data_IF_135455472404
#
_entry.id   IF_135455472404
#
_cell.length_a   1.000
_cell.length_b   1.000
_cell.length_c   1.000
_cell.angle_alpha   90.00
_cell.angle_beta   90.00
_cell.angle_gamma   90.00
#
_symmetry.space_group_name_H-M   'P 1'
#
loop_
_entity.id
_entity.type
_entity.pdbx_description
1 polymer ?
#
# COMPACT_ATOMS: atom_id res chain seq x y z
N UNK A 1 -7.41 2.82 -13.36
CA UNK A 1 -6.15 3.28 -12.74
C UNK A 1 -5.65 2.53 -11.64
N UNK A 2 -4.58 1.44 -11.60
CA UNK A 2 -4.27 1.08 -10.09
C UNK A 2 -2.91 1.98 -9.54
N UNK A 3 -3.11 2.40 -8.45
CA UNK A 3 -2.23 3.02 -7.74
C UNK A 3 -1.64 2.11 -6.42
N UNK A 4 -0.06 1.46 -6.57
CA UNK A 4 0.79 0.92 -5.19
C UNK A 4 0.68 1.51 -4.26
N UNK A 5 0.41 1.12 -2.95
CA UNK A 5 0.22 2.41 -1.93
C UNK A 5 0.92 1.31 -0.81
N UNK A 6 2.17 2.21 -0.13
CA UNK A 6 2.88 1.74 0.77
C UNK A 6 2.03 1.68 2.43
N UNK A 7 1.24 1.15 2.91
CA UNK A 7 0.12 1.42 3.37
C UNK A 7 1.00 1.00 5.20
N UNK A 8 2.27 0.83 4.99
CA UNK A 8 3.29 0.69 6.00
C UNK A 8 4.06 2.46 6.28
N UNK A 9 3.91 2.67 5.62
CA UNK A 9 5.11 3.75 5.74
C UNK A 9 4.35 5.02 6.13
N UNK A 10 4.93 5.82 7.42
CA UNK A 10 4.60 6.98 7.77
C UNK A 10 4.33 6.73 9.46
N UNK A 11 4.11 7.94 10.18
CA UNK A 11 4.43 7.72 11.77
C UNK A 11 3.00 6.97 12.37
N UNK A 12 1.91 7.37 11.02
CA UNK A 12 0.76 6.55 11.43
C UNK A 12 0.09 5.32 10.82
N UNK A 13 1.29 4.71 10.50
CA UNK A 13 1.13 3.99 9.33
C UNK A 13 0.46 2.61 10.21
N UNK A 14 -0.59 1.86 9.91
CA UNK A 14 -1.42 1.52 8.74
C UNK A 14 -2.05 2.37 8.62
N UNK A 15 -3.11 2.98 9.39
CA UNK A 15 -4.33 3.91 9.69
C UNK A 15 -4.27 4.67 8.82
N UNK A 16 -3.33 6.05 8.42
CA UNK A 16 -3.87 7.18 7.57
C UNK A 16 -3.28 6.94 5.99
N UNK A 17 -2.63 5.71 5.75
CA UNK A 17 -2.37 5.54 4.63
C UNK A 17 -3.68 4.82 4.23
N UNK A 18 -3.94 3.70 4.67
CA UNK A 18 -5.35 3.25 4.39
C UNK A 18 -6.64 4.43 4.37
N UNK A 19 -6.69 5.44 5.61
CA UNK A 19 -8.15 5.87 5.50
C UNK A 19 -7.90 7.33 4.14
N UNK A 20 -6.40 7.51 3.91
CA UNK A 20 -6.49 8.27 2.63
C UNK A 20 -6.76 7.74 1.38
N UNK A 21 -6.24 6.03 0.93
CA UNK A 21 -6.82 5.39 0.20
C UNK A 21 -8.08 5.41 0.13
N UNK A 22 -8.72 5.25 1.31
CA UNK A 22 -10.51 4.93 1.21
C UNK A 22 -10.86 6.63 0.66
N UNK A 23 -10.80 7.67 1.13
CA UNK A 23 -11.01 8.81 0.65
C UNK A 23 -10.79 8.92 -0.80
N UNK A 24 -9.39 9.27 -1.50
CA UNK A 24 -9.19 8.92 -2.77
C UNK A 24 -10.01 8.27 -3.56
N UNK A 25 -9.99 6.67 -3.28
CA UNK A 25 -11.32 5.93 -3.98
C UNK A 25 -12.61 6.60 -3.99
N UNK A 26 -13.50 7.31 -2.65
CA UNK A 26 -14.15 8.09 -2.63
C UNK A 26 -14.35 9.00 -3.92
N UNK A 27 -13.45 9.77 -3.76
CA UNK A 27 -13.38 10.71 -4.41
C UNK A 27 -12.77 11.01 -6.07
N UNK A 28 -12.61 10.05 -6.72
CA UNK A 28 -11.74 9.13 -7.52
C UNK A 28 -12.44 7.96 -8.40
N UNK A 29 -13.74 7.83 -8.85
CA UNK A 29 -14.39 6.53 -9.37
C UNK A 29 -13.61 5.32 -10.04
N UNK A 30 -12.55 6.16 -10.61
CA UNK A 30 -11.95 5.18 -11.91
C UNK A 30 -10.72 4.82 -10.94
N UNK A 31 -10.48 5.14 -9.78
CA UNK A 31 -8.90 4.81 -8.91
C UNK A 31 -9.26 2.96 -8.21
N UNK A 32 -8.21 2.39 -8.53
CA UNK A 32 -8.35 1.03 -7.30
C UNK A 32 -6.94 1.27 -6.66
N UNK A 33 -6.89 1.12 -5.74
CA UNK A 33 -5.36 1.52 -4.94
C UNK A 33 -5.13 -0.43 -4.11
N UNK A 34 -3.82 -0.78 -4.66
CA UNK A 34 -3.25 -2.32 -3.84
C UNK A 34 -2.35 -1.56 -2.37
N UNK A 35 -3.26 -1.33 -1.50
CA UNK A 35 -2.51 -1.45 -0.15
C UNK A 35 -1.52 -2.54 -0.07
N UNK A 36 -0.21 -2.15 0.31
CA UNK A 36 0.83 -3.10 0.22
C UNK A 36 1.28 -3.17 1.99
N UNK A 37 1.18 -4.43 2.42
CA UNK A 37 2.04 -4.29 4.09
C UNK A 37 1.23 -5.47 4.92
N UNK A 38 0.85 -5.73 6.20
CA UNK A 38 0.92 -6.50 7.18
C UNK A 38 -0.81 -6.64 6.78
N UNK A 39 -1.23 -7.47 6.12
CA UNK A 39 -2.96 -8.05 5.97
C UNK A 39 -3.82 -7.49 7.41
N UNK A 40 -3.14 -8.27 8.12
CA UNK A 40 -4.00 -8.33 9.56
C UNK A 40 -4.28 -6.71 10.07
N UNK A 41 -3.25 -6.11 9.71
CA UNK A 41 -3.31 -4.53 10.31
C UNK A 41 -4.52 -3.93 9.52
N UNK A 42 -4.11 -3.52 7.98
CA UNK A 42 -4.81 -3.28 7.05
C UNK A 42 -6.06 -3.32 7.36
N UNK A 43 -6.59 -4.89 6.97
CA UNK A 43 -8.07 -5.73 6.42
C UNK A 43 -8.85 -4.45 7.63
N UNK A 44 -8.94 -4.81 8.82
CA UNK A 44 -10.06 -4.02 9.92
C UNK A 44 -9.94 -2.76 9.85
N UNK A 45 -8.98 -1.74 8.74
CA UNK A 45 -9.40 -0.26 8.79
C UNK A 45 -10.44 -0.09 7.62
N UNK A 46 -10.19 -0.78 6.52
CA UNK A 46 -10.45 -1.16 5.04
C UNK A 46 -12.18 -1.92 5.26
N UNK A 47 -12.02 -2.17 5.84
CA UNK A 47 -13.76 -3.04 6.46
C UNK A 47 -14.30 -1.81 6.38
N UNK A 48 -14.13 -1.18 7.02
CA UNK A 48 -14.95 0.10 7.47
C UNK A 48 -15.69 1.26 6.49
N UNK A 49 -15.12 1.16 5.28
CA UNK A 49 -15.23 1.75 4.24
C UNK A 49 -16.60 0.79 3.23
N UNK A 50 -17.22 1.96 2.55
CA UNK A 50 -18.77 1.33 1.98
C UNK A 50 -18.14 -0.04 0.94
N UNK A 51 -19.34 -0.89 0.47
CA UNK A 51 -18.57 -1.70 -0.24
C UNK A 51 -18.24 -1.04 -1.47
N UNK A 52 -18.72 -0.36 -2.55
CA UNK A 52 -18.31 0.54 -3.88
C UNK A 52 -17.01 1.18 -3.32
N UNK A 53 -16.71 1.20 -2.41
CA UNK A 53 -14.86 1.46 -2.04
C UNK A 53 -13.67 0.89 -1.92
N UNK A 54 -14.52 -0.06 -0.80
CA UNK A 54 -14.03 -1.17 -0.83
C UNK A 54 -13.92 -2.45 -1.51
N UNK A 55 -14.46 -2.58 -2.32
CA UNK A 55 -14.28 -3.18 -3.82
C UNK A 55 -12.96 -2.94 -4.62
N UNK A 56 -12.36 -1.62 -4.62
CA UNK A 56 -11.39 -1.17 -5.70
C UNK A 56 -10.17 -1.02 -4.46
N UNK A 57 -10.23 -1.27 -3.43
CA UNK A 57 -8.93 -1.30 -2.27
C UNK A 57 -8.65 -3.35 -2.59
N UNK A 58 -7.59 -3.18 -2.93
CA UNK A 58 -7.00 -4.56 -2.36
C UNK A 58 -5.36 -4.40 -1.61
N UNK A 59 -5.46 -5.61 -0.53
CA UNK A 59 -4.53 -6.21 -0.12
C UNK A 59 -3.24 -6.89 -0.88
N UNK A 60 -2.27 -6.37 -0.73
CA UNK A 60 -0.74 -7.26 -1.20
C UNK A 60 -0.03 -7.34 0.50
N UNK A 61 -0.01 -8.72 0.53
CA UNK A 61 0.44 -9.54 1.44
C UNK A 61 2.69 -8.63 1.56
N UNK A 62 2.81 -7.85 2.49
CA UNK A 62 4.13 -7.86 2.45
C UNK A 62 4.47 -7.98 4.27
N UNK A 63 5.58 -8.68 4.91
CA UNK A 63 6.29 -8.99 5.82
C UNK A 63 7.18 -8.44 6.21
N UNK A 64 7.59 -7.43 5.55
CA UNK A 64 8.62 -6.59 5.98
C UNK A 64 8.83 -5.19 5.56
N UNK A 65 9.26 -4.12 6.55
CA UNK A 65 9.19 -2.92 6.65
C UNK A 65 10.36 -1.75 6.34
N UNK A 66 11.07 -1.19 5.57
CA UNK A 66 12.42 -0.17 5.63
C UNK A 66 11.59 0.55 6.36
N UNK A 67 12.47 1.14 7.83
CA UNK A 67 12.28 1.74 8.89
C UNK A 67 13.61 3.15 8.55
N UNK A 68 13.05 4.48 9.28
CA UNK A 68 13.76 4.87 9.17
C UNK A 68 15.36 5.28 9.30
N UNK A 69 15.25 4.19 10.21
CA UNK A 69 16.69 3.72 10.66
C UNK A 69 17.97 3.12 9.62
N UNK A 70 17.21 2.40 8.72
CA UNK A 70 18.01 1.56 7.72
C UNK A 70 18.59 2.02 6.77
N UNK A 71 19.74 1.87 6.40
CA UNK A 71 20.62 2.33 5.22
C UNK A 71 19.92 2.03 3.74
N UNK A 72 19.32 2.98 3.12
CA UNK A 72 18.26 2.80 2.30
C UNK A 72 18.83 1.74 1.09
N UNK A 73 20.50 1.92 0.53
CA UNK A 73 20.51 0.74 -0.47
C UNK A 73 20.69 -0.34 0.08
N UNK A 74 20.82 -0.51 1.60
CA UNK A 74 21.43 -1.87 2.32
C UNK A 74 20.18 -2.29 1.88
N UNK A 75 18.95 -1.85 2.78
CA UNK A 75 17.40 -2.63 2.83
C UNK A 75 16.79 -2.43 1.73
N UNK A 76 16.31 -1.91 0.73
CA UNK A 76 16.09 -2.27 -0.81
C UNK A 76 16.87 -3.50 -0.84
N UNK A 77 18.10 -3.95 -0.96
CA UNK A 77 18.66 -5.02 -1.46
C UNK A 77 18.28 -5.75 -0.64
N UNK A 78 18.37 -5.89 0.41
CA UNK A 78 17.95 -7.18 1.71
C UNK A 78 16.59 -7.09 1.20
N UNK A 79 15.77 -6.75 1.73
CA UNK A 79 14.23 -6.58 2.55
C UNK A 79 13.52 -7.10 0.90
N UNK A 80 13.42 -7.87 0.32
CA UNK A 80 12.95 -8.10 -0.99
C UNK A 80 11.31 -8.11 -0.60
N UNK A 81 10.69 -9.00 0.54
CA UNK A 81 9.46 -8.64 0.72
C UNK A 81 8.97 -7.11 1.60
N UNK A 82 9.62 -6.21 1.51
CA UNK A 82 9.11 -5.03 2.31
C UNK A 82 8.26 -4.65 1.18
N UNK A 83 6.93 -3.86 1.79
CA UNK A 83 6.33 -3.37 1.10
C UNK A 83 6.33 -2.13 -0.38
N UNK A 84 7.52 -1.09 0.22
CA UNK A 84 7.91 -0.60 -0.70
C UNK A 84 8.64 -1.30 -1.81
N UNK A 85 9.46 -2.15 -1.23
CA UNK A 85 10.21 -3.15 -2.45
C UNK A 85 9.05 -3.79 -3.54
N UNK A 86 8.19 -4.37 -3.27
CA UNK A 86 6.83 -4.87 -3.38
C UNK A 86 6.07 -3.60 -4.83
N UNK A 87 6.12 -2.53 -4.20
CA UNK A 87 5.30 -1.52 -4.87
C UNK A 87 6.22 -1.42 -5.78
N UNK A 88 7.40 -1.18 -6.04
CA UNK A 88 8.46 -0.74 -7.09
C UNK A 88 8.00 -1.83 -7.83
N UNK A 89 8.43 -3.16 -8.01
CA UNK A 89 8.00 -4.21 -8.49
C UNK A 89 6.58 -4.42 -9.42
N UNK A 90 5.30 -4.03 -8.71
CA UNK A 90 4.12 -4.18 -9.27
C UNK A 90 4.02 -2.81 -10.21
N UNK A 91 4.90 -1.57 -10.31
CA UNK A 91 4.83 -0.76 -11.39
C UNK A 91 5.88 -1.14 -12.11
N UNK A 92 6.77 -1.67 -11.43
CA UNK A 92 7.97 -2.60 -12.90
C UNK A 92 7.00 -3.61 -13.69
N UNK A 93 6.94 -4.41 -13.50
CA UNK A 93 5.76 -4.94 -14.01
C UNK A 93 4.32 -4.69 -14.55
N UNK A 94 3.80 -3.63 -14.65
CA UNK A 94 2.80 -2.90 -15.31
C UNK A 94 1.87 -3.05 -14.81
N UNK A 95 1.54 -3.79 -13.63
CA UNK A 95 0.56 -3.99 -12.82
C UNK A 95 0.01 -2.76 -12.26
N UNK A 96 0.26 -2.07 -11.38
CA UNK A 96 0.58 -0.60 -11.05
C UNK A 96 0.81 0.59 -11.67
N UNK A 97 0.58 1.61 -12.37
CA UNK A 97 0.90 2.74 -12.99
C UNK A 97 1.70 3.72 -12.20
N UNK A 98 1.74 3.48 -10.67
CA UNK A 98 2.42 4.02 -9.77
C UNK A 98 2.61 3.72 -8.14
N UNK A 99 3.55 4.00 -7.47
CA UNK A 99 3.37 3.62 -6.61
C UNK A 99 3.35 5.17 -5.44
N UNK A 100 3.04 4.68 -4.55
CA UNK A 100 3.28 5.91 -3.47
C UNK A 100 3.54 5.86 -2.29
#
# INVERSE_FOLDING_TARGET
>A
MLIALDAMGGDHAPLEPCNAAILACRDQPHLSVALIGDSEKIKPIIEKAEKNVRSRLSIVPANEVINGGDSPSISIRRKKNSSLVIGFEMVRSGEAAGIV
#
